data_IF_224147693709
#
_entry.id   IF_224147693709
#
_cell.length_a   1.000
_cell.length_b   1.000
_cell.length_c   1.000
_cell.angle_alpha   90.00
_cell.angle_beta   90.00
_cell.angle_gamma   90.00
#
_symmetry.space_group_name_H-M   'P 1'
#
loop_
_entity.id
_entity.type
_entity.pdbx_description
1 polymer ?
#
# COMPACT_ATOMS: atom_id res chain seq x y z
N UNK A 1 -16.76 -21.64 -25.40
CA UNK A 1 -16.28 -22.44 -24.65
C UNK A 1 -14.97 -21.79 -23.67
N UNK A 2 -13.78 -21.58 -24.50
CA UNK A 2 -12.25 -21.41 -23.84
C UNK A 2 -12.22 -20.32 -23.48
N UNK A 3 -12.93 -19.05 -24.60
CA UNK A 3 -12.79 -17.99 -23.95
C UNK A 3 -14.01 -17.19 -22.86
N UNK A 4 -14.64 -18.19 -22.69
CA UNK A 4 -15.42 -18.15 -20.76
C UNK A 4 -14.91 -18.07 -20.13
N UNK A 5 -14.34 -19.52 -19.80
CA UNK A 5 -13.40 -20.04 -18.94
C UNK A 5 -11.70 -18.72 -18.74
N UNK A 6 -11.56 -18.36 -19.77
CA UNK A 6 -10.03 -17.70 -19.51
C UNK A 6 -10.44 -16.64 -18.83
N UNK A 7 -11.81 -16.08 -19.26
CA UNK A 7 -12.38 -14.42 -18.83
C UNK A 7 -12.85 -14.91 -17.19
N UNK A 8 -12.97 -15.94 -16.83
CA UNK A 8 -13.56 -16.29 -15.47
C UNK A 8 -12.28 -16.80 -14.76
N UNK A 9 -11.36 -17.22 -14.72
CA UNK A 9 -9.86 -17.34 -14.60
C UNK A 9 -9.48 -15.94 -14.15
N UNK A 10 -9.50 -15.30 -15.61
CA UNK A 10 -8.81 -14.19 -15.12
C UNK A 10 -9.90 -12.93 -14.16
N UNK A 11 -10.57 -13.04 -14.13
CA UNK A 11 -11.35 -12.50 -12.72
C UNK A 11 -11.11 -13.05 -11.43
N UNK A 12 -10.81 -14.34 -11.55
CA UNK A 12 -10.49 -14.98 -9.94
C UNK A 12 -9.63 -14.95 -9.28
N UNK A 13 -8.63 -13.63 -10.34
CA UNK A 13 -7.23 -13.29 -9.47
C UNK A 13 -7.37 -12.24 -9.00
N UNK A 14 -8.29 -11.74 -8.96
CA UNK A 14 -9.53 -10.42 -8.30
C UNK A 14 -10.00 -10.59 -7.40
N UNK A 15 -10.54 -11.73 -6.87
CA UNK A 15 -11.43 -12.52 -5.62
C UNK A 15 -10.94 -11.53 -4.20
N UNK A 16 -11.74 -11.06 -3.30
CA UNK A 16 -11.33 -10.46 -2.25
C UNK A 16 -10.79 -12.10 -1.02
N UNK A 17 -9.69 -11.78 -0.65
CA UNK A 17 -9.00 -12.94 0.74
C UNK A 17 -9.23 -11.86 1.39
N UNK A 18 -10.22 -12.66 2.25
CA UNK A 18 -11.21 -11.79 3.74
C UNK A 18 -10.72 -12.98 4.96
N UNK A 19 -9.76 -13.75 4.71
CA UNK A 19 -9.07 -14.42 5.89
C UNK A 19 -7.55 -13.95 5.98
N UNK A 20 -7.33 -13.86 7.18
CA UNK A 20 -5.86 -13.58 7.83
C UNK A 20 -5.43 -14.96 8.58
N UNK A 21 -4.15 -15.51 8.08
CA UNK A 21 -3.35 -16.47 8.70
C UNK A 21 -2.28 -15.88 9.73
N UNK A 22 -3.44 -15.40 10.92
CA UNK A 22 -2.24 -14.62 11.85
C UNK A 22 -1.52 -15.17 13.05
N UNK A 23 -1.68 -16.56 12.43
CA UNK A 23 -0.20 -17.29 12.90
C UNK A 23 -0.10 -18.29 12.12
N UNK A 24 1.57 -18.69 12.37
CA UNK A 24 1.93 -19.57 11.18
C UNK A 24 1.52 -20.90 10.77
N UNK A 25 1.09 -20.67 9.33
CA UNK A 25 0.28 -22.35 8.93
C UNK A 25 1.54 -23.08 8.48
N UNK A 26 1.90 -24.17 8.89
CA UNK A 26 3.21 -24.85 7.92
C UNK A 26 2.55 -25.26 6.69
N UNK A 27 3.53 -25.17 5.72
CA UNK A 27 3.31 -25.71 4.15
C UNK A 27 3.69 -26.88 4.12
N UNK A 28 3.14 -27.72 3.44
CA UNK A 28 3.03 -28.97 3.24
C UNK A 28 3.70 -28.84 1.13
N UNK A 29 4.92 -29.40 1.19
CA UNK A 29 5.67 -29.57 -0.34
C UNK A 29 4.28 -30.94 -1.21
N UNK A 30 3.93 -30.26 -2.10
CA UNK A 30 2.97 -31.20 -2.82
C UNK A 30 3.49 -31.58 -3.73
N UNK A 31 4.61 -30.75 -4.41
CA UNK A 31 5.69 -31.47 -5.37
C UNK A 31 6.95 -31.02 -5.76
N UNK A 32 8.03 -31.92 -5.59
CA UNK A 32 9.41 -31.66 -5.65
C UNK A 32 9.87 -31.72 -4.27
N UNK A 33 11.08 -31.07 -4.19
CA UNK A 33 11.36 -30.65 -2.95
C UNK A 33 12.22 -29.12 -2.49
N UNK A 34 12.17 -28.80 -1.21
CA UNK A 34 12.86 -27.96 -0.77
C UNK A 34 14.50 -27.69 -0.58
N UNK A 35 15.31 -27.34 -1.49
CA UNK A 35 16.55 -27.15 -1.71
C UNK A 35 16.87 -27.15 -0.08
N UNK A 36 18.24 -28.31 0.40
CA UNK A 36 18.22 -28.15 1.62
C UNK A 36 19.82 -26.88 1.81
N UNK A 37 19.92 -26.41 0.49
CA UNK A 37 20.72 -24.92 0.57
C UNK A 37 20.34 -23.85 0.61
N UNK A 38 19.28 -23.88 0.49
CA UNK A 38 18.00 -23.04 -0.04
C UNK A 38 18.11 -21.87 1.71
N UNK A 39 18.54 -20.56 1.45
CA UNK A 39 18.56 -19.86 2.43
C UNK A 39 17.39 -19.41 3.28
N UNK A 40 17.63 -19.66 5.25
CA UNK A 40 16.82 -19.40 5.50
C UNK A 40 16.61 -18.04 5.94
N UNK A 41 15.09 -18.10 5.71
CA UNK A 41 14.68 -16.22 5.40
C UNK A 41 13.65 -15.79 5.27
N UNK A 42 12.90 -14.81 4.96
CA UNK A 42 11.46 -14.78 4.59
C UNK A 42 11.13 -13.47 3.31
N UNK A 43 10.21 -14.45 2.58
CA UNK A 43 9.87 -14.08 1.44
C UNK A 43 8.36 -13.18 1.37
N UNK A 44 8.23 -11.44 1.28
CA UNK A 44 7.23 -10.88 1.84
C UNK A 44 7.21 -10.58 0.32
N UNK A 45 5.68 -10.59 0.32
CA UNK A 45 4.83 -9.89 -0.69
C UNK A 45 3.58 -9.20 -0.14
N UNK A 46 3.58 -7.56 -0.58
CA UNK A 46 2.59 -6.87 -0.48
C UNK A 46 1.96 -6.75 -1.46
N UNK A 47 0.80 -6.64 -1.72
CA UNK A 47 -0.43 -6.48 -2.70
C UNK A 47 -1.84 -5.89 -2.28
N UNK A 48 -2.65 -5.65 -2.34
CA UNK A 48 -3.85 -5.23 -2.89
C UNK A 48 -4.63 -6.74 -2.04
N UNK A 49 -5.55 -6.77 -0.68
CA UNK A 49 -6.00 -8.38 -1.12
C UNK A 49 -7.72 -8.14 -0.69
N UNK A 50 -8.59 -6.72 -0.92
CA UNK A 50 -9.72 -6.74 -0.96
C UNK A 50 -10.24 -5.87 -2.46
N UNK A 51 -10.78 -6.51 -2.99
CA UNK A 51 -11.52 -5.61 -4.18
C UNK A 51 -13.18 -5.27 -3.81
N UNK A 52 -13.78 -6.24 -3.10
CA UNK A 52 -15.48 -6.29 -3.07
C UNK A 52 -15.58 -5.97 -1.81
N UNK A 53 -16.34 -5.14 -1.03
CA UNK A 53 -17.22 -5.46 0.67
C UNK A 53 -17.89 -6.16 0.46
N UNK A 54 -18.86 -6.23 1.84
CA UNK A 54 -19.72 -6.82 2.00
C UNK A 54 -21.26 -6.16 2.15
N UNK A 55 -21.37 -4.92 0.84
CA UNK A 55 -22.03 -4.62 0.98
C UNK A 55 -22.37 -3.82 -1.03
N UNK A 56 -22.06 -4.98 -1.57
CA UNK A 56 -21.86 -4.69 -3.47
C UNK A 56 -21.04 -3.82 -3.71
N UNK A 57 -20.01 -2.82 -3.03
CA UNK A 57 -19.22 -2.24 -3.72
C UNK A 57 -18.08 -3.09 -3.86
N UNK A 58 -17.27 -2.48 -5.18
CA UNK A 58 -16.29 -3.07 -5.73
C UNK A 58 -15.01 -1.41 -5.60
N UNK A 59 -13.89 -2.23 -5.85
CA UNK A 59 -12.67 -0.77 -6.10
C UNK A 59 -11.54 -1.63 -7.04
N UNK A 60 -11.25 -0.97 -7.40
CA UNK A 60 -9.90 -1.03 -8.17
C UNK A 60 -8.58 -1.76 -7.77
N UNK A 61 -8.12 -2.21 -8.25
CA UNK A 61 -7.07 -3.27 -7.56
C UNK A 61 -6.19 -2.31 -7.04
N UNK A 62 -5.76 -1.34 -7.31
CA UNK A 62 -4.65 -0.64 -6.53
C UNK A 62 -5.03 0.71 -5.43
N UNK A 63 -6.40 0.21 -5.33
CA UNK A 63 -7.47 1.26 -4.35
C UNK A 63 -7.96 -0.09 -3.18
N UNK A 64 -7.12 -1.40 -3.37
CA UNK A 64 -7.79 -2.27 -2.79
C UNK A 64 -6.67 -2.27 -0.93
N UNK A 65 -7.25 -2.67 -0.05
CA UNK A 65 -6.34 -2.68 1.23
C UNK A 65 -5.30 -3.54 1.38
N UNK A 66 -4.03 -3.19 1.40
CA UNK A 66 -2.52 -4.11 1.73
C UNK A 66 -3.02 -5.22 2.55
N UNK A 67 -2.87 -6.52 1.82
CA UNK A 67 -2.50 -7.29 2.71
C UNK A 67 -1.04 -8.39 2.34
N UNK A 68 -0.33 -8.54 3.20
CA UNK A 68 1.23 -8.45 3.38
C UNK A 68 1.09 -9.99 3.17
N UNK A 69 1.73 -10.92 2.81
CA UNK A 69 2.17 -12.17 3.09
C UNK A 69 3.51 -12.81 3.26
N UNK A 70 4.02 -13.53 4.42
CA UNK A 70 5.17 -14.21 4.66
C UNK A 70 5.17 -14.99 4.56
N UNK A 71 6.32 -15.90 3.69
CA UNK A 71 6.93 -17.07 3.40
C UNK A 71 8.12 -17.53 4.16
N UNK A 72 7.83 -17.84 5.44
CA UNK A 72 9.08 -18.42 5.96
C UNK A 72 9.39 -19.40 5.53
N UNK A 73 11.38 -19.69 4.86
CA UNK A 73 11.51 -21.00 4.69
C UNK A 73 12.91 -20.99 5.19
N UNK A 74 12.94 -22.36 5.74
CA UNK A 74 14.01 -22.63 6.34
C UNK A 74 14.86 -24.07 5.48
N UNK A 75 15.54 -23.87 4.34
CA UNK A 75 15.87 -25.32 3.34
C UNK A 75 16.73 -26.42 4.11
N UNK A 76 17.28 -25.76 5.31
CA UNK A 76 18.54 -26.88 5.86
C UNK A 76 17.30 -27.74 7.10
N UNK A 77 16.40 -27.26 7.47
CA UNK A 77 14.82 -27.95 8.26
C UNK A 77 14.00 -28.51 7.46
N UNK A 78 13.95 -28.41 5.56
CA UNK A 78 13.03 -28.26 5.44
C UNK A 78 11.29 -27.74 5.46
N UNK A 79 11.56 -27.03 5.94
CA UNK A 79 10.42 -26.10 6.39
C UNK A 79 10.02 -24.87 6.01
N UNK A 80 9.15 -24.67 5.59
CA UNK A 80 8.49 -23.30 5.06
C UNK A 80 6.93 -23.05 5.95
N UNK A 81 6.66 -22.23 6.45
CA UNK A 81 5.41 -21.29 6.88
C UNK A 81 5.02 -20.08 6.59
N UNK A 82 3.65 -20.19 6.55
CA UNK A 82 2.94 -19.01 5.31
C UNK A 82 1.98 -18.01 6.86
N UNK A 83 2.14 -16.93 7.01
CA UNK A 83 1.66 -16.28 7.42
C UNK A 83 0.94 -14.84 6.42
N UNK A 84 -0.30 -14.14 7.23
CA UNK A 84 -0.79 -13.24 6.15
C UNK A 84 -1.69 -12.32 7.12
N UNK A 85 -1.46 -10.94 7.18
CA UNK A 85 -2.70 -9.89 7.62
C UNK A 85 -3.06 -8.87 6.91
N UNK A 86 -3.51 -8.24 7.18
CA UNK A 86 -4.28 -7.25 6.70
C UNK A 86 -3.28 -5.58 7.60
N UNK A 87 -2.75 -4.49 6.49
CA UNK A 87 -2.26 -3.91 7.67
C UNK A 87 -3.01 -2.85 7.74
N UNK A 88 -2.78 -2.44 9.20
CA UNK A 88 -4.08 -1.53 9.70
C UNK A 88 -3.62 -0.66 9.97
N UNK A 89 -3.99 0.23 8.70
CA UNK A 89 -4.30 1.57 7.96
C UNK A 89 -5.35 2.17 8.99
N UNK A 90 -4.96 3.71 9.13
CA UNK A 90 -6.21 4.71 9.28
C UNK A 90 -7.29 4.40 8.19
N UNK A 91 -7.55 3.93 7.25
CA UNK A 91 -8.09 3.55 5.99
C UNK A 91 -9.05 2.77 6.00
N UNK A 92 -8.51 1.04 6.34
CA UNK A 92 -8.74 -0.05 7.04
C UNK A 92 -9.25 -0.24 8.23
N UNK A 93 -9.42 0.63 9.31
CA UNK A 93 -9.79 0.92 10.81
C UNK A 93 -11.73 1.72 10.63
N UNK A 94 -11.21 2.33 9.98
CA UNK A 94 -12.18 3.36 8.99
C UNK A 94 -13.07 2.26 7.93
N UNK A 95 -13.15 1.12 7.68
CA UNK A 95 -13.97 0.29 6.72
C UNK A 95 -13.64 -0.61 7.06
N UNK A 96 -13.43 -1.33 7.85
CA UNK A 96 -13.35 -2.55 8.93
C UNK A 96 -14.30 -2.68 10.04
N UNK A 97 -15.09 -3.39 10.18
CA UNK A 97 -16.00 -3.04 11.99
C UNK A 97 -14.94 -4.50 12.63
N UNK A 98 -14.58 -4.15 13.60
CA UNK A 98 -13.60 -4.97 14.05
C UNK A 98 -14.06 -5.73 14.78
N UNK A 99 -15.18 -5.79 15.13
CA UNK A 99 -16.28 -6.98 16.47
C UNK A 99 -17.27 -8.16 15.42
N UNK A 100 -17.13 -7.27 14.12
CA UNK A 100 -18.11 -8.41 12.91
C UNK A 100 -17.04 -9.29 11.80
N UNK A 101 -15.92 -8.10 11.74
CA UNK A 101 -14.88 -8.45 10.59
C UNK A 101 -15.57 -7.62 9.39
N UNK A 102 -16.80 -7.48 9.43
CA UNK A 102 -17.16 -6.92 8.42
C UNK A 102 -16.71 -5.35 7.04
N UNK A 103 -16.34 -5.41 6.04
CA UNK A 103 -15.71 -4.55 5.19
C UNK A 103 -16.82 -3.55 4.90
N UNK A 104 -16.81 -2.14 4.56
CA UNK A 104 -17.55 -1.43 3.86
C UNK A 104 -16.96 0.08 3.74
N UNK A 105 -16.70 -0.12 2.03
CA UNK A 105 -15.87 0.97 1.56
C UNK A 105 -16.39 2.37 1.58
N UNK A 106 -15.84 2.95 2.90
CA UNK A 106 -16.46 4.40 2.76
C UNK A 106 -15.71 5.29 1.65
N UNK A 107 -14.63 5.08 1.51
CA UNK A 107 -13.93 6.37 0.44
C UNK A 107 -13.72 5.68 -0.91
N UNK A 108 -14.31 6.52 -1.97
CA UNK A 108 -13.64 6.37 -3.20
C UNK A 108 -11.86 6.74 -4.18
N UNK A 109 -11.46 5.50 -3.96
CA UNK A 109 -10.04 5.72 -4.67
C UNK A 109 -10.84 6.43 -6.40
N UNK A 110 -9.41 6.99 -6.47
CA UNK A 110 -9.20 7.82 -8.15
C UNK A 110 -9.94 6.91 -8.91
N UNK A 111 -9.92 5.73 -8.75
CA UNK A 111 -10.34 4.66 -9.90
C UNK A 111 -11.59 3.71 -9.34
N UNK A 112 -12.67 4.09 -8.24
CA UNK A 112 -13.43 3.04 -7.90
C UNK A 112 -15.00 4.02 -7.98
N UNK A 113 -15.81 2.86 -7.76
CA UNK A 113 -17.56 3.37 -7.82
C UNK A 113 -17.95 2.28 -6.31
N UNK A 114 -18.28 3.28 -5.57
CA UNK A 114 -19.00 2.54 -4.66
C UNK A 114 -20.52 2.89 -4.88
N UNK A 115 -21.16 1.77 -4.44
CA UNK A 115 -22.83 1.38 -4.37
C UNK A 115 -23.33 1.89 -3.13
N UNK A 116 -24.26 3.54 -3.40
CA UNK A 116 -24.51 3.37 -2.20
C UNK A 116 -23.88 4.36 -1.11
N UNK A 117 -23.16 4.67 -1.70
CA UNK A 117 -22.68 6.09 -1.00
C UNK A 117 -23.19 7.30 -1.21
N UNK A 118 -22.98 8.40 -0.01
CA UNK A 118 -23.50 9.17 -0.50
C UNK A 118 -22.39 10.27 -1.31
N UNK A 119 -22.62 10.59 -2.05
CA UNK A 119 -21.74 11.49 -3.29
C UNK A 119 -21.75 12.74 -2.85
N UNK A 120 -22.89 12.86 -1.47
CA UNK A 120 -22.35 14.53 -1.32
C UNK A 120 -21.21 14.63 0.45
N UNK A 121 -20.29 15.33 -0.24
CA UNK A 121 -19.14 15.37 1.31
C UNK A 121 -17.72 14.21 1.13
N UNK A 122 -17.99 13.53 0.16
CA UNK A 122 -16.56 12.79 0.38
C UNK A 122 -15.65 13.36 -0.82
N UNK A 123 -14.83 14.19 0.26
CA UNK A 123 -14.11 14.90 -0.73
C UNK A 123 -12.17 13.96 -0.64
N UNK A 124 -12.03 12.90 0.38
CA UNK A 124 -10.88 12.19 0.40
C UNK A 124 -10.60 11.43 -1.06
N UNK A 125 -10.23 11.97 -2.19
CA UNK A 125 -9.52 10.99 -2.83
C UNK A 125 -8.55 10.21 -2.84
N UNK A 126 -7.75 10.33 -1.86
CA UNK A 126 -6.43 9.19 -1.43
C UNK A 126 -6.57 8.92 0.07
N UNK A 127 -6.23 7.33 0.17
CA UNK A 127 -6.51 6.53 1.13
C UNK A 127 -5.22 5.99 1.03
N UNK A 128 -4.37 6.17 2.09
CA UNK A 128 -3.29 4.78 2.21
C UNK A 128 -3.96 3.64 2.74
N UNK A 129 -3.50 2.89 1.67
CA UNK A 129 -3.90 1.00 1.55
C UNK A 129 -2.52 0.01 2.11
N UNK A 130 -1.20 0.99 1.82
CA UNK A 130 0.09 0.41 2.15
C UNK A 130 -0.29 -0.89 1.41
N UNK A 131 -0.26 -1.09 0.34
CA UNK A 131 -0.64 -2.36 -0.63
C UNK A 131 0.61 -2.31 -1.91
N UNK A 132 1.60 -1.11 -2.09
CA UNK A 132 2.25 -1.15 -3.03
C UNK A 132 3.37 -2.10 -3.01
N UNK A 133 4.27 -2.14 -1.80
CA UNK A 133 5.42 -2.60 -1.72
C UNK A 133 5.99 -2.91 -0.10
N UNK A 134 7.03 -3.46 0.19
CA UNK A 134 7.25 -4.08 1.34
C UNK A 134 8.68 -4.14 1.07
N UNK A 135 9.79 -3.54 2.26
CA UNK A 135 10.85 -3.50 2.01
C UNK A 135 11.46 -3.16 3.76
N UNK A 136 12.53 -4.27 3.89
CA UNK A 136 13.03 -4.19 5.07
C UNK A 136 14.56 -3.25 5.18
N UNK A 137 14.80 -2.54 6.56
CA UNK A 137 15.71 -1.63 6.45
C UNK A 137 16.23 -1.45 7.97
N UNK A 138 17.03 -1.39 8.30
CA UNK A 138 17.64 -1.22 10.18
C UNK A 138 16.87 -2.09 10.69
N UNK A 139 16.71 -3.16 10.58
CA UNK A 139 15.79 -4.74 11.16
C UNK A 139 14.37 -4.37 11.45
N UNK A 140 13.71 -3.38 10.53
CA UNK A 140 12.76 -3.04 10.70
C UNK A 140 12.05 -3.38 9.53
N UNK A 141 10.75 -3.56 9.27
CA UNK A 141 9.99 -4.10 8.26
C UNK A 141 8.43 -2.88 7.74
N UNK A 142 8.61 -2.47 6.37
CA UNK A 142 7.63 -1.44 6.18
C UNK A 142 6.80 -1.73 4.99
N UNK A 143 5.72 -1.82 5.07
CA UNK A 143 4.93 -1.58 3.94
C UNK A 143 4.40 -0.14 3.23
N UNK A 144 4.18 -0.04 2.28
CA UNK A 144 4.42 1.26 1.55
C UNK A 144 2.99 1.32 0.32
N UNK A 145 2.71 2.78 -0.02
CA UNK A 145 1.84 3.30 -0.68
C UNK A 145 2.46 4.23 -1.24
N UNK A 146 2.42 4.78 -2.63
CA UNK A 146 2.96 5.58 -3.31
C UNK A 146 2.45 7.04 -2.66
N UNK A 147 1.35 7.40 -2.36
CA UNK A 147 0.90 8.36 -1.92
C UNK A 147 0.53 9.26 -0.77
N UNK A 148 1.76 8.25 0.51
CA UNK A 148 1.46 8.47 2.07
C UNK A 148 2.80 7.67 2.06
N UNK A 149 2.89 8.33 3.66
CA UNK A 149 3.75 7.68 4.59
C UNK A 149 4.04 5.92 4.77
N UNK A 150 5.12 5.08 5.08
CA UNK A 150 5.23 3.71 5.08
C UNK A 150 4.00 3.36 6.84
N UNK A 151 3.86 2.23 6.30
CA UNK A 151 3.54 1.59 7.61
C UNK A 151 4.82 0.50 8.35
N UNK A 152 5.25 1.10 9.63
CA UNK A 152 6.04 -0.45 10.10
C UNK A 152 5.18 -1.73 10.93
N UNK A 153 5.53 -2.89 9.81
CA UNK A 153 5.24 -3.88 10.69
C UNK A 153 6.06 -4.63 11.40
N UNK A 154 5.69 -5.26 12.57
CA UNK A 154 6.50 -6.55 13.42
C UNK A 154 6.73 -7.94 12.26
N UNK A 155 7.91 -7.79 12.05
CA UNK A 155 7.95 -9.14 11.12
C UNK A 155 7.30 -10.57 11.71
N UNK A 156 7.63 -10.48 13.12
CA UNK A 156 7.32 -11.84 13.52
C UNK A 156 6.07 -12.21 13.41
N UNK A 157 5.03 -11.22 14.20
CA UNK A 157 3.38 -11.65 13.87
C UNK A 157 2.94 -10.60 12.66
N UNK A 158 3.64 -10.02 11.83
CA UNK A 158 3.05 -8.72 10.54
C UNK A 158 2.16 -8.01 11.46
N UNK A 159 1.82 -7.90 12.82
CA UNK A 159 0.98 -6.98 13.30
C UNK A 159 1.60 -5.51 12.80
N UNK A 160 0.96 -4.68 12.43
CA UNK A 160 1.15 -3.32 12.39
C UNK A 160 1.70 -2.44 13.36
N UNK A 161 2.88 -2.01 13.73
CA UNK A 161 3.29 -0.91 14.86
C UNK A 161 2.27 0.21 14.63
N UNK A 162 2.61 1.06 13.50
CA UNK A 162 1.53 2.46 13.41
C UNK A 162 2.37 3.03 11.96
N UNK A 163 2.14 4.18 11.52
CA UNK A 163 2.41 5.08 10.49
C UNK A 163 3.96 5.81 10.74
N UNK A 164 4.85 5.64 9.73
CA UNK A 164 5.93 6.08 10.12
C UNK A 164 6.57 7.12 9.04
N UNK A 165 7.13 8.77 9.55
CA UNK A 165 7.71 9.22 8.76
C UNK A 165 9.13 8.82 8.31
N UNK A 166 9.97 8.70 7.56
CA UNK A 166 11.56 8.23 7.59
C UNK A 166 12.15 9.15 7.30
N UNK A 167 10.81 10.29 6.52
CA UNK A 167 11.84 11.57 5.89
C UNK A 167 12.39 12.74 6.98
N UNK A 168 11.65 12.28 8.20
CA UNK A 168 11.88 13.76 9.30
C UNK A 168 11.19 14.86 8.67
N UNK A 169 10.71 15.80 9.40
CA UNK A 169 10.10 16.85 9.45
C UNK A 169 10.62 18.03 9.33
N UNK A 170 11.71 17.63 8.01
CA UNK A 170 12.23 18.88 7.35
C UNK A 170 11.31 19.71 6.32
N UNK A 171 11.04 20.61 6.22
CA UNK A 171 10.26 22.11 5.83
C UNK A 171 11.36 22.02 3.79
N UNK A 172 10.37 20.91 3.28
CA UNK A 172 10.53 21.24 1.61
C UNK A 172 10.21 22.36 1.42
N UNK A 173 10.72 23.57 1.11
CA UNK A 173 10.85 24.68 0.57
C UNK A 173 10.17 25.20 -0.76
N UNK A 174 8.73 25.30 -1.20
CA UNK A 174 8.51 25.32 -2.23
C UNK A 174 9.44 26.69 -3.24
N UNK A 175 10.21 26.13 -4.03
CA UNK A 175 10.87 27.25 -5.04
C UNK A 175 9.50 27.37 -5.90
N UNK A 176 9.54 28.78 -5.50
CA UNK A 176 8.67 29.30 -6.00
C UNK A 176 9.36 30.37 -7.09
N UNK A 177 8.69 29.67 -8.32
CA UNK A 177 9.35 31.15 -9.59
C UNK A 177 8.24 31.35 -10.61
N UNK A 178 8.21 32.85 -10.90
CA UNK A 178 6.81 33.70 -11.85
C UNK A 178 7.29 32.78 -12.99
N UNK A 179 6.34 32.01 -13.10
CA UNK A 179 6.13 31.34 -14.74
C UNK A 179 4.47 30.67 -14.79
N UNK A 180 4.55 30.41 -16.56
CA UNK A 180 3.49 29.41 -16.42
C UNK A 180 2.95 28.79 -15.80
N UNK A 181 3.80 27.57 -15.06
CA UNK A 181 3.66 26.89 -14.36
C UNK A 181 3.17 27.32 -12.52
N UNK A 182 3.38 28.72 -12.19
CA UNK A 182 2.87 29.15 -11.21
C UNK A 182 1.23 29.62 -11.00
N UNK A 183 0.44 30.00 -12.59
CA UNK A 183 -0.89 30.52 -12.92
C UNK A 183 -1.43 29.01 -12.69
N UNK A 184 -0.85 27.86 -13.81
CA UNK A 184 -1.88 26.40 -13.08
C UNK A 184 -1.77 25.77 -11.70
N UNK A 185 -0.56 26.18 -10.57
CA UNK A 185 -0.60 26.00 -9.59
C UNK A 185 -1.69 26.58 -9.18
N UNK A 186 -1.65 27.68 -9.35
CA UNK A 186 -2.77 28.54 -8.80
C UNK A 186 -4.39 28.43 -8.78
N UNK A 187 -4.24 28.02 -10.04
CA UNK A 187 -5.98 27.73 -10.10
C UNK A 187 -5.93 25.70 -9.58
N UNK A 188 -5.36 24.93 -9.77
CA UNK A 188 -5.49 23.68 -9.12
C UNK A 188 -5.45 23.87 -7.37
N UNK A 189 -5.10 24.69 -6.90
CA UNK A 189 -4.71 24.52 -5.42
C UNK A 189 -6.10 24.64 -4.56
N UNK A 190 -7.10 25.42 -4.83
CA UNK A 190 -7.97 25.54 -4.30
C UNK A 190 -9.23 24.99 -4.71
N UNK A 191 -8.79 24.08 -5.80
CA UNK A 191 -9.87 22.83 -6.46
C UNK A 191 -9.21 21.85 -5.65
N UNK A 192 -7.85 21.47 -5.39
CA UNK A 192 -7.04 20.19 -4.40
C UNK A 192 -6.97 20.88 -2.95
N UNK A 193 -7.19 21.63 -2.50
CA UNK A 193 -7.29 21.91 -0.92
C UNK A 193 -8.71 22.89 -0.61
N UNK A 194 -9.52 22.89 -1.24
CA UNK A 194 -11.29 23.54 -0.55
C UNK A 194 -11.79 22.28 -1.66
N UNK A 195 -11.84 21.70 -2.44
CA UNK A 195 -13.14 20.59 -2.85
C UNK A 195 -12.92 19.40 -2.72
N UNK A 196 -11.42 18.93 -2.74
CA UNK A 196 -10.79 17.43 -2.42
C UNK A 196 -10.38 17.65 -1.01
N UNK A 197 -10.54 18.76 -0.39
CA UNK A 197 -9.73 18.82 1.27
C UNK A 197 -8.21 18.43 1.35
N UNK A 198 -7.33 18.38 0.42
CA UNK A 198 -6.67 17.32 0.49
C UNK A 198 -5.30 18.04 1.70
N UNK A 199 -4.33 17.44 2.33
CA UNK A 199 -3.87 17.88 3.02
C UNK A 199 -2.63 18.63 2.46
N UNK A 200 -1.96 19.96 2.93
CA UNK A 200 -1.19 20.95 2.86
C UNK A 200 0.00 20.72 2.33
N UNK A 201 0.47 19.55 2.97
CA UNK A 201 1.77 18.50 2.54
C UNK A 201 1.81 17.12 2.30
N UNK A 202 2.12 16.82 0.96
CA UNK A 202 1.96 15.48 1.09
C UNK A 202 3.17 15.22 -0.62
N UNK A 203 4.15 14.10 -0.18
CA UNK A 203 5.17 13.93 -0.59
C UNK A 203 4.86 12.14 -1.22
N UNK A 204 4.77 12.65 -2.68
CA UNK A 204 5.36 11.24 -3.86
C UNK A 204 6.81 10.81 -3.16
N UNK A 205 7.19 9.65 -2.57
CA UNK A 205 8.64 9.00 -1.58
C UNK A 205 8.71 7.89 -2.47
N UNK A 206 9.54 7.55 -3.19
CA UNK A 206 10.68 6.57 -3.77
C UNK A 206 11.87 6.29 -3.25
N UNK A 207 11.41 4.72 -2.65
CA UNK A 207 13.17 4.50 -1.59
C UNK A 207 13.47 3.15 -2.32
N UNK A 208 14.78 3.43 -2.01
CA UNK A 208 16.04 2.37 -2.67
C UNK A 208 16.51 2.05 -1.88
N UNK A 209 17.01 0.84 -2.00
CA UNK A 209 18.33 0.06 -1.01
C UNK A 209 19.46 -0.43 -1.98
N UNK A 210 20.50 0.19 -1.05
CA UNK A 210 21.64 -0.24 -1.20
C UNK A 210 22.23 -0.73 -0.13
N UNK A 211 22.27 -2.17 -0.74
CA UNK A 211 22.97 -3.38 0.34
C UNK A 211 23.99 -3.58 0.53
N UNK A 212 25.23 -2.95 -0.37
CA UNK A 212 26.48 -2.93 -0.53
C UNK A 212 26.94 -1.89 0.84
N UNK A 213 26.27 -0.64 0.83
CA UNK A 213 26.77 0.88 1.95
C UNK A 213 25.69 0.85 2.98
N UNK A 214 24.59 -0.38 2.65
CA UNK A 214 23.57 -0.70 4.05
C UNK A 214 22.73 1.02 4.20
N UNK A 215 22.49 1.64 3.16
CA UNK A 215 22.43 2.78 3.12
C UNK A 215 20.71 2.96 2.47
N UNK A 216 19.80 3.24 2.82
CA UNK A 216 18.34 3.82 2.06
C UNK A 216 18.27 4.86 1.53
N UNK A 217 18.37 4.99 0.02
CA UNK A 217 18.09 6.38 -0.44
C UNK A 217 16.29 6.63 -0.60
N UNK A 218 16.12 7.42 0.00
CA UNK A 218 14.78 8.45 -0.13
C UNK A 218 14.64 9.31 -1.34
N UNK A 219 13.68 9.33 -2.37
CA UNK A 219 13.64 10.41 -3.28
C UNK A 219 12.08 10.73 -2.81
N UNK A 220 12.12 11.95 -2.65
CA UNK A 220 10.32 12.51 -2.48
C UNK A 220 10.61 14.13 -3.25
N UNK A 221 9.39 13.75 -3.58
CA UNK A 221 8.67 15.07 -4.61
C UNK A 221 7.04 15.68 -4.13
N UNK A 222 6.86 16.95 -3.98
CA UNK A 222 5.18 16.94 -3.76
C UNK A 222 4.14 16.80 -4.83
N UNK A 223 3.11 15.87 -4.06
CA UNK A 223 2.27 15.38 -5.06
C UNK A 223 1.57 16.31 -6.38
N UNK A 224 1.56 17.12 -5.66
CA UNK A 224 1.23 18.62 -6.99
C UNK A 224 2.71 18.46 -7.68
N UNK A 225 3.65 18.53 -7.92
CA UNK A 225 4.84 18.70 -8.44
C UNK A 225 4.62 17.63 -9.60
N UNK A 226 3.82 16.41 -9.83
CA UNK A 226 3.87 15.35 -10.73
C UNK A 226 2.95 16.01 -12.01
N UNK A 227 2.20 16.92 -11.57
CA UNK A 227 1.50 17.01 -12.86
C UNK A 227 1.89 18.78 -13.29
N UNK A 228 3.03 19.56 -12.54
CA UNK A 228 3.71 20.49 -13.13
C UNK A 228 4.91 20.08 -13.49
N UNK A 229 5.26 21.01 -14.99
CA UNK A 229 6.33 20.77 -15.59
C UNK A 229 7.89 21.02 -15.40
N UNK A 230 7.92 21.26 -13.81
CA UNK A 230 9.26 20.74 -12.78
C UNK A 230 9.16 20.29 -11.77
N UNK A 231 9.38 19.28 -11.24
CA UNK A 231 9.55 18.48 -10.20
C UNK A 231 11.06 18.80 -9.64
N UNK A 232 10.62 19.19 -8.36
CA UNK A 232 11.64 19.15 -6.69
C UNK A 232 12.01 17.98 -6.40
N UNK A 233 12.48 17.26 -6.20
CA UNK A 233 13.36 16.15 -5.80
C UNK A 233 14.36 16.45 -5.07
N UNK A 234 13.76 15.98 -2.93
CA UNK A 234 14.85 16.11 -2.43
C UNK A 234 15.48 14.08 -1.80
N UNK A 235 17.17 13.84 -1.89
CA UNK A 235 17.56 13.23 -2.05
C UNK A 235 18.28 13.12 -0.43
N UNK A 236 17.62 11.53 0.19
CA UNK A 236 18.30 11.57 2.00
C UNK A 236 18.85 10.39 1.78
#
# INVERSE_FOLDING_TARGET
>A
DDAVSAFWDYQSLFVSQREEASQPVSLRVVDGELPRDFPSGTYYLAGPGLFADDHGSTVHPLDGHGYLRAFRIDGARGTADFMARYIETEAQAEERNPATGEWRFTHRGPFSVLRGGKVIGNTKVMKNVANTSVFRWGGRLFCLWEGGHPYEIDPRRLKTLGQIDIAGDREISPAINSGFSGLAAKILRPILYGIFKMPAKRLLSHYKMDRTRNRLLLLSCNAEDMVLPRSNFTFY
#
